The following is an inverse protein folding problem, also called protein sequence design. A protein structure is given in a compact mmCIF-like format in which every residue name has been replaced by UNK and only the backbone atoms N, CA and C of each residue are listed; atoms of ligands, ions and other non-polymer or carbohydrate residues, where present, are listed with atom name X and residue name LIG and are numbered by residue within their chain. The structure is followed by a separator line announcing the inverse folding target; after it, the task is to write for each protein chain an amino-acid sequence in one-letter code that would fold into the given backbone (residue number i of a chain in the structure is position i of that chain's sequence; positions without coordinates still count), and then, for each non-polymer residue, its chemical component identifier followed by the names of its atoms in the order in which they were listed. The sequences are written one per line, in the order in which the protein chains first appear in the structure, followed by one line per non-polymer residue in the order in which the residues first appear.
data_IF_856041030959
#
_entry.id   IF_856041030959
#
_cell.length_a   1.000
_cell.length_b   1.000
_cell.length_c   1.000
_cell.angle_alpha   90.00
_cell.angle_beta   90.00
_cell.angle_gamma   90.00
#
_symmetry.space_group_name_H-M   'P 1'
#
loop_
_entity.id
_entity.type
_entity.pdbx_description
1 polymer ?
#
# COMPACT_ATOMS: atom_id res chain seq x y z
N UNK A 1 6.99 25.10 -4.01
CA UNK A 1 5.75 25.48 -5.24
C UNK A 1 6.83 24.71 -6.27
N UNK A 2 5.93 23.71 -6.75
CA UNK A 2 4.56 23.17 -7.46
C UNK A 2 4.29 21.48 -7.08
N UNK A 3 2.66 21.56 -6.60
CA UNK A 3 1.95 20.15 -6.30
C UNK A 3 2.54 19.24 -7.33
N UNK A 4 3.20 18.17 -6.76
CA UNK A 4 3.18 17.10 -7.58
C UNK A 4 2.28 16.55 -7.67
N UNK A 5 1.11 16.24 -8.40
CA UNK A 5 -0.06 15.70 -8.31
C UNK A 5 0.55 13.89 -8.67
N UNK A 6 0.27 13.69 -7.36
CA UNK A 6 1.23 11.87 -7.80
C UNK A 6 -1.22 11.26 -7.82
N UNK A 7 -1.38 11.66 -8.91
CA UNK A 7 -2.46 10.83 -9.41
C UNK A 7 -2.14 9.80 -10.32
N UNK A 8 -2.20 8.74 -9.45
CA UNK A 8 -1.63 7.05 -9.75
C UNK A 8 -3.28 6.89 -9.69
N UNK A 9 -4.02 6.87 -10.66
CA UNK A 9 -5.19 5.70 -11.33
C UNK A 9 -4.94 5.20 -11.97
N UNK A 10 -4.25 4.08 -10.85
CA UNK A 10 -3.73 2.59 -11.49
C UNK A 10 -5.53 1.89 -11.24
N UNK A 11 -6.55 2.09 -12.12
CA UNK A 11 -7.71 1.35 -12.76
C UNK A 11 -7.42 -0.60 -13.34
N UNK A 12 -7.70 -1.09 -12.00
CA UNK A 12 -8.32 -2.56 -12.87
C UNK A 12 -7.28 -3.85 -13.07
N UNK A 13 -7.06 -4.11 -11.53
CA UNK A 13 -6.06 -5.31 -11.64
C UNK A 13 -7.94 -6.23 -12.24
N UNK A 14 -7.72 -6.34 -13.16
CA UNK A 14 -8.54 -7.81 -13.71
C UNK A 14 -7.51 -8.98 -13.39
N UNK A 15 -8.14 -9.76 -12.39
CA UNK A 15 -7.75 -11.14 -12.14
C UNK A 15 -8.18 -11.96 -10.55
N UNK A 16 -9.03 -12.65 -10.71
CA UNK A 16 -9.28 -13.35 -10.17
C UNK A 16 -10.36 -13.14 -8.95
N UNK A 17 -11.59 -13.67 -8.83
CA UNK A 17 -12.29 -14.13 -7.64
C UNK A 17 -12.01 -14.82 -7.02
N UNK A 18 -11.05 -14.21 -5.72
CA UNK A 18 -11.32 -15.05 -4.05
C UNK A 18 -10.94 -14.06 -3.34
N UNK A 19 -11.79 -13.96 -2.29
CA UNK A 19 -11.87 -13.51 -0.83
C UNK A 19 -11.26 -11.93 -1.19
N UNK A 20 -11.84 -11.26 -0.67
CA UNK A 20 -11.78 -9.49 -0.40
C UNK A 20 -9.72 -9.82 0.14
N UNK A 21 -9.10 -8.92 -0.78
CA UNK A 21 -7.62 -9.01 -0.99
C UNK A 21 -6.72 -8.87 0.66
N UNK A 22 -6.73 -9.45 0.54
CA UNK A 22 -5.67 -10.04 2.31
C UNK A 22 -5.04 -8.64 2.57
N UNK A 23 -4.65 -8.19 3.40
CA UNK A 23 -3.60 -7.37 3.46
C UNK A 23 -2.49 -7.67 3.76
N UNK A 24 -2.12 -9.43 3.85
CA UNK A 24 -1.31 -9.77 4.16
C UNK A 24 -0.36 -9.95 2.76
N UNK A 25 -0.96 -10.39 1.42
CA UNK A 25 -0.68 -10.77 0.09
C UNK A 25 0.01 -9.17 -0.45
N UNK A 26 -0.98 -8.02 -0.21
CA UNK A 26 -0.20 -7.29 -0.26
C UNK A 26 0.90 -6.38 0.32
N UNK A 27 1.27 -6.59 1.65
CA UNK A 27 2.21 -6.48 2.11
C UNK A 27 3.54 -7.21 1.48
N UNK A 28 3.63 -8.65 1.08
CA UNK A 28 4.07 -9.46 0.75
C UNK A 28 4.91 -8.61 -1.28
N UNK A 29 3.70 -8.44 -1.57
CA UNK A 29 4.18 -7.47 -3.08
C UNK A 29 4.87 -6.48 -2.92
N UNK A 30 4.37 -5.41 -2.07
CA UNK A 30 4.63 -4.57 -1.70
C UNK A 30 6.40 -4.35 -1.33
N UNK A 31 6.49 -5.32 -0.20
CA UNK A 31 7.63 -5.83 0.61
C UNK A 31 8.88 -6.60 -0.65
N UNK A 32 8.46 -7.04 -1.44
CA UNK A 32 9.43 -7.41 -2.42
C UNK A 32 9.55 -6.62 -4.00
N UNK A 33 8.36 -5.46 -4.25
CA UNK A 33 8.76 -4.46 -4.70
C UNK A 33 9.77 -3.55 -4.17
N UNK A 34 9.56 -3.12 -3.10
CA UNK A 34 10.66 -2.12 -2.06
C UNK A 34 12.29 -2.45 -2.48
N UNK A 35 12.04 -3.96 -1.68
CA UNK A 35 13.57 -4.68 -1.84
C UNK A 35 13.96 -5.01 -3.24
N UNK A 36 13.59 -4.96 -4.01
CA UNK A 36 13.94 -4.80 -5.52
C UNK A 36 14.37 -3.34 -5.69
N UNK A 37 13.88 -2.28 -5.19
CA UNK A 37 14.17 -0.95 -5.83
C UNK A 37 15.51 -0.28 -4.30
N UNK A 38 15.93 -1.09 -3.30
CA UNK A 38 16.71 -1.54 -2.34
C UNK A 38 16.70 -1.77 -1.36
N UNK A 39 17.54 -2.47 -0.41
CA UNK A 39 17.76 -3.14 0.69
C UNK A 39 18.11 -1.61 2.01
N UNK A 40 16.92 -1.27 2.30
CA UNK A 40 16.57 0.03 3.04
C UNK A 40 15.80 -0.84 4.30
N UNK A 41 16.11 -0.53 5.56
CA UNK A 41 14.59 -0.65 7.11
C UNK A 41 14.03 -0.06 6.94
N UNK A 42 12.39 -0.56 6.30
CA UNK A 42 11.25 0.04 6.51
C UNK A 42 10.22 -0.80 6.98
N UNK A 43 8.78 -0.30 7.50
CA UNK A 43 8.01 -1.03 8.18
C UNK A 43 6.84 -1.00 7.56
N UNK A 44 6.18 -2.08 6.97
CA UNK A 44 5.24 -2.60 6.43
C UNK A 44 3.63 -2.65 7.38
N UNK A 45 2.78 -1.02 7.69
CA UNK A 45 1.79 -0.98 8.75
C UNK A 45 0.37 -1.28 8.39
N UNK A 46 -0.41 -2.26 8.88
CA UNK A 46 -1.87 -2.35 8.07
C UNK A 46 -2.50 -0.96 9.38
N UNK A 47 -3.08 0.01 8.82
CA UNK A 47 -4.26 0.83 9.04
C UNK A 47 -5.62 1.18 8.97
N UNK A 48 -6.75 1.90 9.97
CA UNK A 48 -7.74 0.97 9.41
C UNK A 48 -8.15 2.82 8.55
N UNK A 49 -8.50 2.93 7.30
CA UNK A 49 -8.35 4.55 6.69
C UNK A 49 -9.06 5.60 7.23
N UNK A 50 -9.67 5.59 8.34
CA UNK A 50 -9.82 6.41 9.53
C UNK A 50 -8.72 6.97 9.64
N UNK A 51 -7.76 6.12 10.56
CA UNK A 51 -6.72 6.24 11.58
C UNK A 51 -5.35 6.53 10.43
N UNK A 52 -5.18 6.73 9.17
CA UNK A 52 -4.69 7.14 8.44
C UNK A 52 -4.51 8.57 8.85
N UNK A 53 -3.36 8.71 9.51
CA UNK A 53 -2.20 10.21 9.55
C UNK A 53 -1.56 10.65 8.34
N UNK A 54 -0.32 11.24 8.40
CA UNK A 54 0.76 11.90 7.85
C UNK A 54 1.34 10.61 7.46
N UNK A 55 1.29 9.69 7.07
CA UNK A 55 1.64 8.28 6.36
C UNK A 55 1.52 7.93 5.08
N UNK A 56 2.58 7.58 4.49
CA UNK A 56 2.79 7.05 3.24
C UNK A 56 1.88 5.68 2.97
N UNK A 57 0.48 5.86 2.46
CA UNK A 57 -0.20 4.76 1.90
C UNK A 57 0.11 4.49 0.56
N UNK A 58 0.97 2.93 0.80
CA UNK A 58 1.59 2.09 -0.42
C UNK A 58 0.70 1.12 -1.24
N UNK A 59 -0.54 0.74 -0.20
CA UNK A 59 -1.71 0.31 -0.83
C UNK A 59 -3.59 0.19 -0.10
N UNK A 60 -4.13 -0.26 -0.35
CA UNK A 60 -5.33 -0.27 0.11
C UNK A 60 -5.66 -1.91 0.52
N UNK A 61 -6.05 -2.51 1.65
CA UNK A 61 -6.88 -3.92 1.47
C UNK A 61 -8.22 -4.11 2.19
N UNK A 62 -9.26 -5.18 2.45
CA UNK A 62 -10.29 -5.25 2.84
C UNK A 62 -11.65 -4.75 2.23
N UNK A 63 -11.32 -4.41 1.29
CA UNK A 63 -11.86 -3.59 0.36
C UNK A 63 -12.40 -2.55 0.44
N UNK A 64 -11.00 -1.62 0.89
CA UNK A 64 -10.64 -0.10 1.05
C UNK A 64 -10.90 0.52 2.36
N UNK A 65 -11.46 -0.45 2.70
CA UNK A 65 -11.38 -0.19 4.76
C UNK A 65 -10.55 0.08 5.39
N UNK A 66 -9.23 -0.88 4.77
CA UNK A 66 -8.08 -1.09 5.72
C UNK A 66 -6.78 -0.14 4.47
N UNK A 67 -5.77 0.67 5.24
CA UNK A 67 -4.78 0.98 4.23
C UNK A 67 -3.47 0.32 4.70
N UNK A 68 -2.28 -0.16 3.64
CA UNK A 68 -1.11 -0.39 4.21
C UNK A 68 0.12 0.46 3.85
N UNK A 69 0.37 1.27 5.02
CA UNK A 69 1.45 2.55 5.43
C UNK A 69 2.49 1.81 5.63
N UNK A 70 3.58 2.64 4.64
CA UNK A 70 5.19 2.58 4.45
C UNK A 70 5.61 3.74 5.81
N UNK A 71 6.21 2.75 6.58
CA UNK A 71 7.54 3.67 7.96
C UNK A 71 8.79 3.08 7.27
N UNK A 72 9.44 4.54 7.06
CA UNK A 72 10.90 4.18 6.83
C UNK A 72 11.97 4.09 7.87
N UNK A 73 12.26 3.43 8.11
CA UNK A 73 13.19 3.21 9.23
C UNK A 73 14.54 3.85 9.56
#
# INVERSE_FOLDING_TARGET
MKKLLLAVTLLSLTGTAMAARNCEELKAEVDAKIKAHGDFPFTLEIVRTEDVRDAKVVGSCDAGRSKLIYKRG
#
